data_IF_747004737948
#
_entry.id   IF_747004737948
#
_cell.length_a   1.000
_cell.length_b   1.000
_cell.length_c   1.000
_cell.angle_alpha   90.00
_cell.angle_beta   90.00
_cell.angle_gamma   90.00
#
_symmetry.space_group_name_H-M   'P 1'
#
loop_
_entity.id
_entity.type
_entity.pdbx_description
1 polymer ?
#
# COMPACT_ATOMS: atom_id res chain seq x y z
N UNK A 1 17.73 6.75 -11.21
CA UNK A 1 16.25 6.68 -11.78
C UNK A 1 15.93 6.92 -10.24
N UNK A 2 14.78 7.60 -9.54
CA UNK A 2 14.07 8.26 -8.12
C UNK A 2 13.08 7.32 -8.14
N UNK A 3 12.52 6.42 -7.70
CA UNK A 3 11.60 5.40 -7.21
C UNK A 3 10.37 6.52 -6.83
N UNK A 4 9.77 7.06 -7.27
CA UNK A 4 8.30 7.76 -6.35
C UNK A 4 7.61 6.69 -5.47
N UNK A 5 7.43 7.46 -4.09
CA UNK A 5 6.94 7.03 -3.57
C UNK A 5 6.02 7.32 -3.26
N UNK A 6 4.47 6.63 -3.06
CA UNK A 6 2.99 6.79 -2.75
C UNK A 6 2.78 6.20 -1.76
N UNK A 7 1.85 7.50 -1.03
CA UNK A 7 1.27 7.63 0.18
C UNK A 7 0.38 6.69 0.50
N UNK A 8 -0.36 5.80 1.48
CA UNK A 8 -1.03 4.94 1.63
C UNK A 8 -2.46 5.90 1.31
N UNK A 9 -2.56 6.65 1.29
CA UNK A 9 -4.12 7.53 0.95
C UNK A 9 -3.96 7.13 -1.17
N UNK A 10 -2.96 7.59 -1.01
CA UNK A 10 -3.00 7.29 -3.13
C UNK A 10 -3.41 6.16 -3.65
N UNK A 11 -2.69 4.76 -2.29
CA UNK A 11 -3.05 3.53 -2.54
C UNK A 11 -4.31 3.03 -2.42
N UNK A 12 -4.92 3.88 -1.55
CA UNK A 12 -6.34 3.05 -0.93
C UNK A 12 -7.17 3.61 -2.11
N UNK A 13 -7.33 5.15 -2.39
CA UNK A 13 -8.19 6.40 -3.06
C UNK A 13 -7.64 5.71 -4.63
N UNK A 14 -6.43 4.41 -5.08
CA UNK A 14 -6.68 3.69 -6.14
C UNK A 14 -7.72 2.71 -6.25
N UNK A 15 -7.82 1.64 -4.79
CA UNK A 15 -8.54 0.86 -5.03
C UNK A 15 -10.00 1.03 -4.95
N UNK A 16 -10.55 2.24 -4.32
CA UNK A 16 -11.50 3.02 -4.00
C UNK A 16 -12.61 3.11 -5.93
N UNK A 17 -11.17 3.83 -6.73
CA UNK A 17 -11.79 3.95 -8.17
C UNK A 17 -11.65 2.38 -8.49
N UNK A 18 -10.72 1.65 -8.44
CA UNK A 18 -11.16 0.25 -9.10
C UNK A 18 -12.66 -0.53 -8.76
N UNK A 19 -12.66 -0.56 -7.90
CA UNK A 19 -13.88 -1.09 -6.97
C UNK A 19 -15.40 -0.41 -7.74
N UNK A 20 -15.46 1.01 -7.82
CA UNK A 20 -15.98 1.91 -8.61
C UNK A 20 -16.08 1.47 -10.37
N UNK A 21 -15.26 0.17 -10.69
CA UNK A 21 -15.05 -0.02 -12.14
C UNK A 21 -14.35 0.66 -12.95
N UNK A 22 -13.58 1.77 -12.81
CA UNK A 22 -12.31 3.01 -13.26
C UNK A 22 -11.39 1.98 -14.43
N UNK A 23 -10.98 2.42 -15.42
CA UNK A 23 -10.48 1.80 -16.30
C UNK A 23 -9.10 2.25 -15.47
N UNK A 24 -7.71 2.04 -16.22
CA UNK A 24 -6.24 2.18 -15.40
C UNK A 24 -6.26 3.41 -15.52
N UNK A 25 -6.72 4.15 -17.16
CA UNK A 25 -6.06 5.41 -17.30
C UNK A 25 -6.90 6.55 -16.57
N UNK A 26 -8.01 6.40 -16.08
CA UNK A 26 -8.53 7.36 -15.58
C UNK A 26 -8.75 7.39 -13.75
N UNK A 27 -7.70 6.61 -13.70
CA UNK A 27 -7.02 6.14 -12.27
C UNK A 27 -5.72 6.71 -12.31
N UNK A 28 -5.07 6.51 -13.18
CA UNK A 28 -3.18 7.21 -13.09
C UNK A 28 -3.29 8.28 -13.32
N UNK A 29 -4.50 9.48 -13.97
CA UNK A 29 -4.08 10.73 -14.36
C UNK A 29 -4.91 11.64 -12.97
N UNK A 30 -5.81 11.10 -12.10
CA UNK A 30 -5.77 11.83 -10.92
C UNK A 30 -5.09 11.72 -10.08
N UNK A 31 -4.76 10.56 -9.69
CA UNK A 31 -3.55 9.92 -8.44
C UNK A 31 -2.20 10.04 -9.22
N UNK A 32 -1.62 10.83 -10.09
CA UNK A 32 -0.80 11.00 -10.52
C UNK A 32 0.41 10.35 -10.39
N UNK A 33 -0.10 8.43 -10.93
CA UNK A 33 0.50 7.55 -11.03
C UNK A 33 1.20 7.16 -12.53
N UNK A 34 2.12 7.39 -12.42
CA UNK A 34 3.10 7.01 -13.80
C UNK A 34 3.51 5.47 -14.27
N UNK A 35 2.83 4.69 -13.76
CA UNK A 35 3.13 3.11 -13.84
C UNK A 35 2.18 2.07 -13.40
N UNK A 36 1.31 1.95 -14.65
CA UNK A 36 -0.05 1.23 -14.49
C UNK A 36 0.37 -0.16 -13.61
N UNK A 37 1.19 -0.78 -13.50
CA UNK A 37 1.64 -2.20 -13.17
C UNK A 37 1.24 -1.60 -11.85
N UNK A 38 1.62 -0.58 -11.04
CA UNK A 38 1.78 -0.02 -9.63
C UNK A 38 -0.22 -0.81 -9.29
N UNK A 39 -0.69 0.18 -10.23
CA UNK A 39 -2.44 0.13 -10.03
C UNK A 39 -2.95 -1.30 -9.98
N UNK A 40 -2.24 -2.18 -10.68
CA UNK A 40 -2.19 -3.56 -10.87
C UNK A 40 -1.87 -4.24 -9.69
N UNK A 41 -0.49 -4.16 -8.82
CA UNK A 41 0.16 -4.64 -8.08
C UNK A 41 -0.94 -4.34 -6.37
N UNK A 42 -1.79 -3.15 -6.32
CA UNK A 42 -1.65 -2.41 -5.59
C UNK A 42 -3.60 -3.55 -5.31
N UNK A 43 -4.38 -3.32 -6.77
CA UNK A 43 -5.51 -4.42 -6.81
C UNK A 43 -5.22 -5.39 -6.53
N UNK A 44 -3.74 -6.35 -7.16
CA UNK A 44 -3.63 -7.49 -6.33
C UNK A 44 -3.35 -7.64 -5.10
N UNK A 45 -2.73 -6.77 -4.13
CA UNK A 45 -2.66 -6.90 -2.64
C UNK A 45 -3.90 -6.30 -2.15
N UNK A 46 -4.93 -5.72 -2.50
CA UNK A 46 -6.13 -5.95 -2.24
C UNK A 46 -6.89 -6.95 -2.14
N UNK A 47 -7.05 -7.79 -3.36
CA UNK A 47 -7.93 -8.75 -3.53
C UNK A 47 -7.58 -10.30 -2.15
N UNK A 48 -6.14 -9.52 -2.31
CA UNK A 48 -5.71 -10.72 -1.40
C UNK A 48 -5.43 -10.69 -0.06
N UNK A 49 -6.24 -9.77 0.29
CA UNK A 49 -6.18 -8.82 1.91
C UNK A 49 -5.13 -8.57 2.30
N UNK A 50 -4.10 -8.21 1.77
CA UNK A 50 -2.78 -7.85 1.71
C UNK A 50 -2.16 -6.25 2.05
N UNK A 51 -3.71 -5.73 2.38
CA UNK A 51 -3.14 -4.13 2.68
C UNK A 51 -2.52 -3.76 3.27
N UNK A 52 -1.82 -4.95 4.63
CA UNK A 52 -0.67 -4.89 5.22
C UNK A 52 0.76 -4.02 4.78
N UNK A 53 0.80 -4.33 3.34
CA UNK A 53 1.62 -4.11 2.26
C UNK A 53 2.09 -2.52 1.89
N UNK A 54 0.61 -1.90 2.12
CA UNK A 54 0.55 -0.47 1.86
C UNK A 54 1.51 0.27 2.81
N UNK A 55 1.62 -0.21 3.80
CA UNK A 55 2.64 0.82 5.10
C UNK A 55 4.48 0.68 4.83
N UNK A 56 4.22 -0.63 3.85
CA UNK A 56 5.98 -0.56 3.32
C UNK A 56 7.09 0.26 2.76
N UNK A 57 8.00 0.94 3.86
CA UNK A 57 8.72 2.08 3.39
C UNK A 57 9.41 1.90 2.09
N UNK A 58 9.28 2.33 1.16
CA UNK A 58 10.28 2.46 0.03
C UNK A 58 11.54 2.15 0.15
N UNK A 59 11.95 1.26 -0.49
CA UNK A 59 13.60 0.82 -0.75
C UNK A 59 13.91 -0.04 0.22
N UNK A 60 12.93 -0.75 1.14
CA UNK A 60 13.56 -1.59 2.33
C UNK A 60 13.20 -3.12 1.57
N UNK A 61 14.04 -4.12 0.93
CA UNK A 61 13.68 -5.18 0.55
C UNK A 61 12.94 -5.86 1.21
N UNK A 62 12.36 -6.69 0.24
CA UNK A 62 11.51 -7.96 0.66
C UNK A 62 12.04 -8.71 1.17
N UNK A 63 11.48 -8.95 2.37
CA UNK A 63 12.12 -10.41 3.18
C UNK A 63 11.15 -11.36 3.27
N UNK A 64 11.07 -12.34 2.42
CA UNK A 64 10.07 -13.51 1.99
C UNK A 64 10.13 -14.07 3.24
N UNK A 65 8.89 -13.86 3.87
CA UNK A 65 8.52 -15.00 5.45
C UNK A 65 8.83 -14.14 6.39
N UNK A 66 8.62 -12.41 6.19
CA UNK A 66 8.42 -11.50 7.69
C UNK A 66 7.12 -10.54 6.86
N UNK A 67 6.19 -11.14 6.96
CA UNK A 67 4.75 -10.37 6.97
C UNK A 67 4.17 -10.03 8.88
N UNK A 68 3.14 -9.08 8.65
CA UNK A 68 2.64 -8.86 9.66
C UNK A 68 1.90 -10.02 10.06
N UNK A 69 1.46 -10.84 9.44
CA UNK A 69 1.06 -12.51 9.60
C UNK A 69 1.77 -13.42 10.51
N UNK A 70 3.00 -13.28 10.48
CA UNK A 70 4.27 -13.80 11.31
C UNK A 70 4.69 -13.38 12.34
N UNK A 71 4.12 -12.10 12.78
CA UNK A 71 4.57 -11.38 13.99
C UNK A 71 3.54 -11.85 15.16
N UNK A 72 3.88 -11.75 16.40
CA UNK A 72 2.93 -12.04 17.40
C UNK A 72 2.08 -11.08 17.63
N UNK A 73 0.59 -10.88 18.29
CA UNK A 73 -0.44 -10.16 17.91
C UNK A 73 0.04 -8.96 19.27
N UNK A 74 1.41 -8.97 19.83
CA UNK A 74 1.93 -7.89 20.87
C UNK A 74 2.84 -7.38 19.74
N UNK A 75 3.70 -7.95 18.93
CA UNK A 75 4.37 -7.46 17.53
C UNK A 75 3.84 -6.72 16.69
N UNK A 76 2.39 -7.37 16.58
CA UNK A 76 1.39 -6.49 15.20
C UNK A 76 1.07 -5.00 16.15
N UNK A 77 0.21 -4.92 17.27
CA UNK A 77 0.07 -4.07 18.41
C UNK A 77 1.22 -3.19 18.16
N UNK A 78 2.11 -3.46 18.51
CA UNK A 78 3.73 -2.66 18.70
C UNK A 78 3.22 -2.08 17.32
N UNK A 79 3.61 -2.43 16.46
CA UNK A 79 4.28 -2.10 14.99
C UNK A 79 3.09 -1.03 14.79
N UNK A 80 1.72 -1.05 15.47
CA UNK A 80 0.76 -0.23 14.84
C UNK A 80 0.48 0.68 15.47
N UNK A 81 1.24 0.88 16.68
CA UNK A 81 0.80 1.75 17.84
C UNK A 81 2.15 2.61 17.51
N UNK A 82 3.11 2.82 16.78
CA UNK A 82 4.36 3.08 16.03
C UNK A 82 3.99 3.97 15.17
N UNK A 83 3.16 3.16 14.03
CA UNK A 83 2.53 4.16 12.90
C UNK A 83 1.30 4.87 13.07
N UNK A 84 0.86 4.77 14.44
CA UNK A 84 -0.09 5.55 14.65
C UNK A 84 0.73 6.98 15.22
N UNK A 85 1.47 6.74 15.98
CA UNK A 85 2.14 7.51 16.88
C UNK A 85 2.45 9.01 15.49
N UNK A 86 3.67 7.82 14.30
CA UNK A 86 4.29 8.64 13.66
C UNK A 86 3.14 9.58 12.90
N UNK A 87 1.85 9.13 12.13
CA UNK A 87 0.95 9.69 11.68
C UNK A 87 -0.20 10.65 12.36
N UNK A 88 0.20 10.60 13.76
CA UNK A 88 -0.82 11.40 14.48
C UNK A 88 0.03 12.80 14.54
N UNK A 89 -0.40 13.81 13.97
CA UNK A 89 -0.30 15.36 14.02
C UNK A 89 -0.95 15.78 15.16
#
# INVERSE_FOLDING_TARGET
MVKKAYSVETKLACIEMKKAGKPNKVIMEPLDIKNVSQVKTWWRWYRNDELHRFHQPVGKQYTYGKGMEQLSEVEQLRLQVELLKKYRI
#
